data_IF_429671004047
#
_entry.id   IF_429671004047
#
_cell.length_a   1.000
_cell.length_b   1.000
_cell.length_c   1.000
_cell.angle_alpha   90.00
_cell.angle_beta   90.00
_cell.angle_gamma   90.00
#
_symmetry.space_group_name_H-M   'P 1'
#
loop_
_entity.id
_entity.type
_entity.pdbx_description
1 polymer ?
#
# COMPACT_ATOMS: atom_id res chain seq x y z
N UNK A 1 -13.12 4.46 12.97
CA UNK A 1 -12.47 3.43 13.92
C UNK A 1 -13.05 1.56 14.18
N UNK A 2 -11.71 0.88 14.23
CA UNK A 2 -11.88 -0.28 14.28
C UNK A 2 -13.70 -0.54 14.91
N UNK A 3 -14.13 -1.70 14.73
CA UNK A 3 -15.22 -2.21 15.30
C UNK A 3 -14.25 -2.85 16.68
N UNK A 4 -15.19 -2.90 18.14
CA UNK A 4 -14.55 -3.14 18.93
C UNK A 4 -13.47 -1.97 20.06
N UNK A 5 -13.16 -0.39 18.78
CA UNK A 5 -12.61 0.20 19.63
C UNK A 5 -13.39 0.49 21.12
N UNK A 6 -12.25 0.69 22.19
CA UNK A 6 -12.82 1.30 23.28
C UNK A 6 -13.38 2.62 23.62
N UNK A 7 -14.53 3.06 23.67
CA UNK A 7 -15.22 3.96 23.31
C UNK A 7 -14.47 5.21 24.27
N UNK A 8 -14.29 5.06 25.65
CA UNK A 8 -13.28 5.94 26.46
C UNK A 8 -11.56 6.37 25.68
N UNK A 9 -11.29 5.93 25.05
CA UNK A 9 -10.40 6.49 24.13
C UNK A 9 -9.91 7.84 24.03
N UNK A 10 -9.18 8.27 24.50
CA UNK A 10 -9.52 10.73 24.37
C UNK A 10 -8.98 10.68 23.31
N UNK A 11 -9.00 11.51 23.03
CA UNK A 11 -8.04 12.12 21.31
C UNK A 11 -8.31 13.58 21.68
N UNK A 12 -6.89 14.10 21.37
CA UNK A 12 -6.89 15.92 22.11
C UNK A 12 -6.39 15.83 20.41
N UNK A 13 -7.23 16.76 19.86
CA UNK A 13 -7.02 17.47 18.42
C UNK A 13 -6.68 19.10 19.05
N UNK A 14 -6.84 19.57 20.30
CA UNK A 14 -5.71 20.57 20.96
C UNK A 14 -5.50 20.44 21.97
N UNK A 15 -4.38 21.13 22.53
CA UNK A 15 -4.04 20.64 24.24
C UNK A 15 -5.02 21.26 25.18
N UNK A 16 -6.03 21.87 24.70
CA UNK A 16 -7.10 22.51 25.61
C UNK A 16 -8.55 21.47 25.60
N UNK A 17 -8.44 20.70 24.72
CA UNK A 17 -9.65 19.71 23.87
C UNK A 17 -9.48 18.41 24.21
N UNK A 18 -10.13 17.43 25.01
CA UNK A 18 -9.90 16.23 25.24
C UNK A 18 -11.62 15.69 23.86
N UNK A 19 -11.90 14.71 23.73
CA UNK A 19 -12.71 14.39 22.81
C UNK A 19 -12.85 12.96 23.12
N UNK A 20 -14.00 12.03 23.63
CA UNK A 20 -13.62 10.97 23.46
C UNK A 20 -14.26 10.01 22.04
N UNK A 21 -13.63 8.60 22.08
CA UNK A 21 -14.16 8.23 20.85
C UNK A 21 -15.63 7.66 20.61
N UNK A 22 -16.17 7.49 21.63
CA UNK A 22 -17.47 6.92 21.66
C UNK A 22 -17.84 8.85 21.75
N UNK A 23 -18.14 9.98 22.26
CA UNK A 23 -18.84 11.14 21.68
C UNK A 23 -18.29 10.91 20.56
N UNK A 24 -17.54 11.04 19.56
CA UNK A 24 -17.49 11.33 18.06
C UNK A 24 -18.32 9.81 17.59
N UNK A 25 -18.23 9.23 17.68
CA UNK A 25 -19.29 7.53 16.96
C UNK A 25 -20.83 8.49 17.24
N UNK A 26 -21.02 9.04 18.71
CA UNK A 26 -22.75 9.20 19.13
C UNK A 26 -22.85 10.69 17.98
N UNK A 27 -21.85 11.70 17.49
CA UNK A 27 -21.96 12.77 17.09
C UNK A 27 -21.92 12.37 15.36
N UNK A 28 -21.38 11.03 15.20
CA UNK A 28 -21.60 10.73 13.55
C UNK A 28 -20.77 11.25 12.80
N UNK A 29 -19.35 11.75 13.51
CA UNK A 29 -18.40 12.00 12.80
C UNK A 29 -17.44 11.04 12.75
N UNK A 30 -17.61 9.57 13.25
CA UNK A 30 -16.67 9.01 13.46
C UNK A 30 -17.45 7.13 12.74
N UNK A 31 -17.54 6.60 12.05
CA UNK A 31 -17.82 5.36 11.82
C UNK A 31 -17.00 4.05 12.42
N UNK A 32 -17.59 3.27 12.34
CA UNK A 32 -17.19 1.79 12.54
C UNK A 32 -16.87 0.88 11.36
N UNK A 33 -15.91 -0.11 11.41
CA UNK A 33 -15.64 -0.88 10.39
C UNK A 33 -14.49 -1.83 10.69
N UNK A 34 -14.23 -2.80 9.86
CA UNK A 34 -12.79 -4.07 10.46
C UNK A 34 -11.99 -2.79 10.61
N UNK A 35 -11.03 -3.62 11.50
CA UNK A 35 -9.48 -3.03 10.91
C UNK A 35 -9.07 -3.33 9.30
N UNK A 36 -7.99 -1.90 9.14
CA UNK A 36 -7.04 -2.78 8.01
C UNK A 36 -5.58 -3.04 8.16
N UNK A 37 -5.40 -3.86 7.16
CA UNK A 37 -3.56 -4.00 7.56
C UNK A 37 -3.02 -3.51 6.18
N UNK A 38 -2.08 -2.77 6.75
CA UNK A 38 -1.35 -2.39 5.67
C UNK A 38 0.07 -2.75 5.75
N UNK A 39 0.81 -2.51 4.95
CA UNK A 39 1.94 -3.49 5.20
C UNK A 39 3.09 -2.51 3.87
N UNK A 40 3.98 -1.97 4.51
CA UNK A 40 5.30 -0.91 3.96
C UNK A 40 6.47 -2.07 3.73
N UNK A 41 7.06 -2.23 2.29
CA UNK A 41 8.48 -3.57 2.33
C UNK A 41 9.20 -2.38 1.60
N UNK A 42 10.43 -1.96 2.12
CA UNK A 42 11.27 -0.84 1.30
C UNK A 42 12.75 -1.25 1.94
N UNK A 43 13.44 -1.36 0.53
CA UNK A 43 14.89 -1.55 1.00
C UNK A 43 15.33 -3.22 0.83
N UNK A 44 15.32 -3.55 0.27
CA UNK A 44 15.03 -5.14 0.09
C UNK A 44 15.64 -5.74 -0.60
N UNK A 45 16.54 -6.45 -0.66
CA UNK A 45 17.64 -7.13 -1.42
C UNK A 45 16.22 -8.55 -2.08
N UNK A 46 16.50 -8.81 -3.27
CA UNK A 46 15.37 -10.16 -3.93
C UNK A 46 16.33 -11.65 -3.42
N UNK A 47 16.30 -11.97 -2.76
CA UNK A 47 16.70 -13.42 -2.22
C UNK A 47 15.60 -14.37 -1.41
N UNK A 48 15.41 -15.47 -1.32
CA UNK A 48 14.66 -16.29 -0.90
C UNK A 48 13.87 -16.19 0.30
N UNK A 49 15.16 -15.74 1.57
CA UNK A 49 14.60 -15.36 2.93
C UNK A 49 13.71 -13.91 2.69
N UNK A 50 14.29 -13.12 2.10
CA UNK A 50 13.43 -11.46 2.31
C UNK A 50 12.08 -12.06 1.71
N UNK A 51 11.51 -12.81 0.36
CA UNK A 51 10.33 -13.05 -0.27
C UNK A 51 10.04 -14.25 0.77
N UNK A 52 10.31 -15.03 1.47
CA UNK A 52 9.18 -15.68 2.39
C UNK A 52 9.02 -14.64 3.10
N UNK A 53 9.44 -13.97 3.85
CA UNK A 53 9.42 -12.78 4.81
C UNK A 53 8.37 -11.92 4.44
N UNK A 54 8.56 -11.31 3.47
CA UNK A 54 7.84 -10.27 3.23
C UNK A 54 6.24 -10.80 2.33
N UNK A 55 6.39 -12.15 1.98
CA UNK A 55 5.33 -12.94 1.65
C UNK A 55 4.58 -13.30 2.86
N UNK A 56 5.20 -14.03 3.58
CA UNK A 56 4.31 -14.03 5.19
C UNK A 56 3.37 -12.66 5.97
N UNK A 57 4.60 -11.73 5.83
CA UNK A 57 4.27 -10.74 6.28
C UNK A 57 2.81 -9.77 5.87
N UNK A 58 2.94 -9.71 4.35
CA UNK A 58 1.81 -8.93 3.51
C UNK A 58 1.01 -10.46 3.27
N UNK A 59 0.62 -11.27 3.98
CA UNK A 59 -0.54 -12.19 3.33
C UNK A 59 -2.00 -11.92 3.72
N UNK A 60 -2.69 -11.73 3.17
CA UNK A 60 -4.28 -11.25 3.10
C UNK A 60 -4.13 -9.69 3.36
N UNK A 61 -2.92 -9.26 3.51
CA UNK A 61 -2.95 -7.35 3.69
C UNK A 61 -4.14 -6.49 2.82
N UNK A 62 -5.08 -5.71 3.15
CA UNK A 62 -5.80 -4.96 2.44
C UNK A 62 -4.66 -3.78 1.64
N UNK A 63 -3.67 -3.31 2.60
CA UNK A 63 -2.69 -2.72 1.26
C UNK A 63 -1.32 -3.00 1.54
N UNK A 64 -0.71 -2.73 0.47
CA UNK A 64 0.96 -3.53 0.55
C UNK A 64 1.54 -2.12 -0.32
N UNK A 65 2.15 -1.46 0.30
CA UNK A 65 2.97 -0.31 -0.08
C UNK A 65 4.55 -0.90 -0.67
N UNK A 66 5.18 -1.54 -1.84
CA UNK A 66 6.49 -2.13 -1.74
C UNK A 66 7.30 -1.01 -2.68
N UNK A 67 8.59 -1.28 -2.69
CA UNK A 67 9.42 -0.82 -3.30
C UNK A 67 9.44 -1.34 -5.11
N UNK A 68 9.54 -0.87 -5.79
CA UNK A 68 10.07 -1.13 -7.10
C UNK A 68 11.23 -0.14 -8.02
N UNK A 69 12.19 -0.36 -7.59
CA UNK A 69 13.31 0.63 -7.21
C UNK A 69 13.72 0.93 -9.27
N UNK A 70 13.51 -0.46 -9.94
CA UNK A 70 14.07 -0.87 -11.29
C UNK A 70 13.32 -1.59 -12.15
N UNK A 71 13.50 -1.48 -13.35
CA UNK A 71 12.71 -1.97 -14.46
C UNK A 71 13.60 -3.75 -14.32
N UNK A 72 12.77 -4.66 -14.98
CA UNK A 72 13.65 -5.99 -14.93
C UNK A 72 14.83 -6.17 -16.06
N UNK A 73 14.75 -5.01 -16.90
CA UNK A 73 15.99 -5.02 -17.96
C UNK A 73 17.45 -4.65 -17.12
N UNK A 74 16.95 -3.62 -15.93
CA UNK A 74 17.94 -3.68 -15.04
C UNK A 74 18.13 -4.28 -13.52
N UNK A 75 17.68 -5.75 -14.11
CA UNK A 75 17.63 -6.42 -12.71
C UNK A 75 19.05 -6.82 -11.86
N UNK A 76 20.01 -6.41 -12.71
CA UNK A 76 21.73 -6.90 -12.04
C UNK A 76 22.24 -5.47 -10.95
N UNK A 77 21.89 -4.29 -11.89
CA UNK A 77 21.84 -3.04 -11.16
C UNK A 77 21.20 -3.01 -9.82
N UNK A 78 19.78 -3.50 -9.47
CA UNK A 78 18.86 -3.68 -8.45
C UNK A 78 19.41 -4.45 -7.85
N UNK A 79 20.48 -5.96 -8.30
CA UNK A 79 20.58 -6.57 -7.19
C UNK A 79 22.45 -5.79 -6.62
N UNK A 80 23.05 -5.11 -7.74
CA UNK A 80 24.11 -4.66 -6.73
C UNK A 80 23.52 -3.64 -5.72
N UNK A 81 22.61 -2.80 -5.93
CA UNK A 81 22.07 -2.05 -5.43
C UNK A 81 21.04 -2.60 -4.16
N UNK A 82 21.39 -3.72 -4.13
CA UNK A 82 19.96 -4.53 -2.71
C UNK A 82 18.98 -3.76 -2.86
N UNK A 83 18.02 -3.32 -4.32
CA UNK A 83 16.34 -3.53 -4.26
C UNK A 83 16.04 -4.00 -5.10
N UNK A 84 14.36 -4.23 -5.10
CA UNK A 84 13.70 -4.81 -5.83
C UNK A 84 13.59 -4.21 -6.96
N UNK A 85 13.52 -4.90 -8.35
CA UNK A 85 12.30 -4.78 -9.58
C UNK A 85 10.92 -4.18 -9.94
N UNK A 86 10.74 -3.89 -10.38
CA UNK A 86 8.91 -3.87 -10.80
C UNK A 86 8.80 -5.60 -10.70
N UNK A 87 9.19 -5.90 -11.90
CA UNK A 87 8.77 -7.23 -11.82
C UNK A 87 8.81 -8.26 -10.78
N UNK A 88 9.84 -8.05 -9.84
CA UNK A 88 10.13 -8.79 -8.57
C UNK A 88 8.87 -8.33 -7.72
N UNK A 89 8.72 -7.45 -7.36
CA UNK A 89 7.81 -6.40 -6.62
C UNK A 89 6.56 -6.97 -6.50
N UNK A 90 6.14 -7.22 -8.21
CA UNK A 90 4.72 -7.74 -8.53
C UNK A 90 4.40 -8.85 -7.93
N UNK A 91 5.51 -9.57 -8.04
CA UNK A 91 5.66 -11.07 -8.06
C UNK A 91 5.48 -11.59 -5.98
N UNK A 92 5.75 -10.23 -5.73
CA UNK A 92 6.06 -10.22 -4.21
C UNK A 92 4.00 -10.51 -4.20
N UNK A 93 4.00 -9.26 -4.70
CA UNK A 93 2.45 -8.70 -4.16
C UNK A 93 1.32 -9.61 -4.46
N UNK A 94 1.76 -10.24 -5.42
CA UNK A 94 0.83 -11.48 -6.24
C UNK A 94 0.67 -12.66 -5.71
N UNK A 95 1.73 -13.09 -4.80
CA UNK A 95 2.39 -14.27 -3.73
C UNK A 95 1.86 -13.80 -2.59
N UNK A 96 1.60 -12.87 -2.02
CA UNK A 96 0.92 -12.36 -0.59
C UNK A 96 -0.27 -12.64 -0.83
N UNK A 97 -1.20 -12.63 -1.94
CA UNK A 97 -2.59 -12.29 -2.24
C UNK A 97 -3.22 -11.09 -1.45
N UNK A 98 -2.26 -9.84 -1.51
CA UNK A 98 -2.77 -8.56 -0.81
C UNK A 98 -4.24 -8.17 -1.89
N UNK A 99 -4.92 -7.53 -0.82
CA UNK A 99 -6.31 -7.11 -2.03
C UNK A 99 -5.66 -5.66 -2.87
N UNK A 100 -5.03 -4.89 -2.26
CA UNK A 100 -4.35 -3.86 -3.53
C UNK A 100 -2.97 -3.50 -2.72
N UNK A 101 -2.17 -3.58 -4.41
CA UNK A 101 -0.96 -3.37 -4.13
C UNK A 101 -0.31 -1.60 -4.93
N UNK A 102 0.53 -1.23 -4.19
CA UNK A 102 0.82 -0.07 -5.17
C UNK A 102 2.69 0.22 -5.08
N UNK A 103 3.22 0.15 -5.84
CA UNK A 103 4.42 0.26 -6.35
C UNK A 103 5.01 1.89 -5.84
N UNK A 104 6.35 2.11 -5.01
CA UNK A 104 6.72 3.05 -4.88
C UNK A 104 8.21 3.03 -4.92
N UNK A 105 8.83 3.90 -4.19
CA UNK A 105 10.34 3.82 -4.09
C UNK A 105 11.41 3.49 -5.51
N UNK A 106 10.58 4.65 -6.26
CA UNK A 106 11.14 4.18 -7.97
C UNK A 106 12.83 4.94 -7.76
N UNK A 107 13.81 4.89 -8.28
CA UNK A 107 14.92 4.99 -8.77
C UNK A 107 14.84 6.42 -9.35
N UNK A 108 15.27 7.56 -9.33
CA UNK A 108 15.54 8.84 -10.53
C UNK A 108 16.33 8.46 -11.60
N UNK A 109 16.76 7.34 -11.74
CA UNK A 109 16.79 7.17 -13.37
C UNK A 109 15.84 6.97 -14.41
N UNK A 110 14.70 6.83 -13.52
CA UNK A 110 13.30 6.32 -14.44
C UNK A 110 12.44 8.08 -14.15
N UNK A 111 13.07 9.31 -13.67
CA UNK A 111 12.35 9.95 -13.87
C UNK A 111 11.80 10.57 -14.80
N UNK A 112 10.22 10.72 -14.90
CA UNK A 112 9.51 10.91 -15.96
C UNK A 112 9.50 9.86 -17.12
N UNK A 113 9.36 8.19 -16.77
CA UNK A 113 9.59 7.01 -17.55
C UNK A 113 9.14 6.23 -16.36
N UNK A 114 8.20 6.98 -15.17
CA UNK A 114 7.67 6.19 -13.76
C UNK A 114 6.60 4.95 -14.37
N UNK A 115 6.06 5.34 -15.06
CA UNK A 115 4.58 4.62 -16.29
C UNK A 115 5.39 3.47 -16.80
N UNK A 116 6.51 3.14 -16.55
CA UNK A 116 7.00 1.74 -17.20
C UNK A 116 7.23 0.82 -15.97
N UNK A 117 7.46 1.53 -14.35
CA UNK A 117 7.64 0.42 -13.72
C UNK A 117 5.99 0.13 -13.31
N UNK A 118 5.60 1.30 -13.27
CA UNK A 118 4.28 0.96 -13.26
C UNK A 118 3.46 -0.13 -13.83
N UNK A 119 3.81 0.12 -15.01
CA UNK A 119 3.48 -0.78 -16.11
C UNK A 119 3.69 -2.57 -15.73
N UNK A 120 5.34 -2.49 -15.51
CA UNK A 120 5.95 -4.11 -15.62
C UNK A 120 5.36 -4.58 -14.01
N UNK A 121 5.14 -3.72 -12.59
CA UNK A 121 4.31 -3.82 -11.98
C UNK A 121 3.28 -4.95 -12.14
N UNK A 122 2.26 -4.40 -12.56
CA UNK A 122 1.09 -4.41 -12.61
C UNK A 122 0.96 -6.35 -13.82
N UNK A 123 2.06 -5.54 -14.92
CA UNK A 123 1.99 -7.49 -15.37
C UNK A 123 2.59 -8.45 -14.56
N UNK A 124 3.07 -8.40 -13.58
CA UNK A 124 3.46 -9.23 -12.15
C UNK A 124 2.43 -9.80 -11.42
N UNK A 125 1.69 -8.35 -11.26
CA UNK A 125 0.84 -8.20 -9.89
C UNK A 125 0.37 -9.71 -10.55
N UNK A 126 -0.42 -9.61 -11.88
CA UNK A 126 -1.16 -10.47 -12.40
C UNK A 126 -3.06 -9.70 -12.47
N UNK A 127 -4.04 -9.85 -13.56
CA UNK A 127 -5.28 -9.26 -13.68
C UNK A 127 -5.69 -10.37 -12.94
N UNK A 128 -5.89 -9.68 -11.33
CA UNK A 128 -6.87 -10.21 -10.12
C UNK A 128 -6.98 -9.27 -9.16
N UNK A 129 -6.51 -8.42 -8.76
CA UNK A 129 -6.64 -7.31 -7.78
C UNK A 129 -7.53 -6.53 -8.50
N UNK A 130 -9.09 -5.87 -8.22
CA UNK A 130 -9.38 -4.84 -9.18
C UNK A 130 -9.24 -3.56 -8.79
N UNK A 131 -8.42 -2.94 -9.55
CA UNK A 131 -8.11 -1.14 -9.27
C UNK A 131 -9.66 -0.70 -9.34
N UNK A 132 -10.27 -0.75 -8.02
CA UNK A 132 -11.07 0.01 -8.16
C UNK A 132 -11.49 1.40 -8.09
N UNK A 133 -11.83 1.90 -9.14
CA UNK A 133 -12.07 3.47 -8.78
C UNK A 133 -13.05 3.70 -7.79
N UNK A 134 -12.87 4.32 -7.00
CA UNK A 134 -13.93 4.74 -5.58
C UNK A 134 -15.00 5.71 -6.43
N UNK A 135 -15.83 4.99 -6.95
CA UNK A 135 -17.61 5.34 -7.24
C UNK A 135 -18.10 6.11 -5.56
N UNK A 136 -17.66 7.50 -5.58
CA UNK A 136 -18.52 7.88 -4.63
C UNK A 136 -20.27 7.99 -5.03
N UNK A 137 -20.70 7.72 -3.91
CA UNK A 137 -22.14 7.54 -4.15
C UNK A 137 -23.24 8.86 -4.27
N UNK A 138 -22.54 9.89 -4.61
CA UNK A 138 -23.12 10.75 -5.49
C UNK A 138 -22.30 10.86 -7.02
N UNK A 139 -21.83 10.06 -7.89
CA UNK A 139 -21.56 10.41 -9.36
C UNK A 139 -20.59 10.85 -9.25
N UNK A 140 -19.72 12.10 -8.94
CA UNK A 140 -18.91 12.83 -8.30
C UNK A 140 -17.48 11.82 -8.59
N UNK A 141 -16.85 11.94 -9.73
CA UNK A 141 -14.99 11.31 -10.15
C UNK A 141 -14.12 13.23 -9.32
N UNK A 142 -13.47 12.75 -8.59
CA UNK A 142 -12.56 13.43 -8.32
C UNK A 142 -11.31 13.16 -8.53
N UNK A 143 -10.82 14.04 -10.20
CA UNK A 143 -9.43 13.84 -10.56
C UNK A 143 -8.60 14.84 -10.11
N UNK A 144 -7.53 14.18 -9.27
CA UNK A 144 -6.41 14.60 -8.42
C UNK A 144 -5.31 14.91 -9.21
N UNK A 145 -5.08 16.07 -10.57
CA UNK A 145 -4.33 16.54 -10.61
C UNK A 145 -3.84 17.54 -11.01
N UNK A 146 -3.38 18.64 -10.06
CA UNK A 146 -2.74 19.27 -10.22
C UNK A 146 -1.87 19.57 -8.60
#
# INVERSE_FOLDING_TARGET
>A
VRRRADPETTLAPTADRHISVGELLGAGALRTGPGQRIVYATDLAFNEANLARVVALAHGANQLFIEAGFLQEDRELAAAKRHLTAAEAGTIARLAGVEHAVPMHFSPRYLGHEGKLRAEFAAHLGVGSASHVSKSRDGRVFDHLR
#
